data_IF_432062879723
#
_entry.id   IF_432062879723
#
_cell.length_a   1.000
_cell.length_b   1.000
_cell.length_c   1.000
_cell.angle_alpha   90.00
_cell.angle_beta   90.00
_cell.angle_gamma   90.00
#
_symmetry.space_group_name_H-M   'P 1'
#
loop_
_entity.id
_entity.type
_entity.pdbx_description
1 polymer ?
#
# COMPACT_ATOMS: atom_id res chain seq x y z
N UNK A 1 21.05 23.05 9.26
CA UNK A 1 20.12 22.01 10.43
C UNK A 1 19.74 21.59 9.08
N UNK A 2 19.89 19.64 8.78
CA UNK A 2 19.31 18.74 8.38
C UNK A 2 17.46 18.20 9.12
N UNK A 3 16.89 19.01 8.46
CA UNK A 3 15.62 18.50 8.90
C UNK A 3 15.16 17.46 9.38
N UNK A 4 14.47 16.79 10.31
CA UNK A 4 14.15 15.54 10.50
C UNK A 4 12.40 14.98 9.60
N UNK A 5 12.59 15.68 8.22
CA UNK A 5 11.42 15.44 7.70
C UNK A 5 10.04 14.38 8.40
N UNK A 6 10.44 13.43 8.84
CA UNK A 6 9.77 12.30 9.33
C UNK A 6 9.54 12.57 10.61
N UNK A 7 10.60 12.72 11.72
CA UNK A 7 9.87 13.34 12.62
C UNK A 7 9.14 14.16 13.01
N UNK A 8 9.06 15.09 12.03
CA UNK A 8 8.17 16.56 12.43
C UNK A 8 7.11 16.22 11.31
N UNK A 9 7.27 15.72 10.55
CA UNK A 9 5.47 14.79 9.99
C UNK A 9 4.73 14.19 11.31
N UNK A 10 5.65 13.22 11.87
CA UNK A 10 5.19 12.24 12.90
C UNK A 10 4.25 13.29 14.45
N UNK A 11 5.64 14.11 14.30
CA UNK A 11 4.78 15.07 15.44
C UNK A 11 3.83 16.15 15.37
N UNK A 12 3.57 16.63 13.81
CA UNK A 12 2.17 17.18 12.88
C UNK A 12 1.05 15.95 13.76
N UNK A 13 1.07 15.22 13.13
CA UNK A 13 0.12 13.97 13.17
C UNK A 13 -0.29 13.46 14.65
N UNK A 14 0.77 13.51 15.94
CA UNK A 14 0.42 13.49 16.78
C UNK A 14 -0.36 14.63 17.40
N UNK A 15 0.01 15.89 17.28
CA UNK A 15 -0.02 16.94 17.87
C UNK A 15 -1.14 17.37 17.30
N UNK A 16 -2.23 16.76 16.21
CA UNK A 16 -3.43 17.21 15.60
C UNK A 16 -4.32 16.64 16.09
N UNK A 17 -5.57 17.66 16.36
CA UNK A 17 -6.47 17.05 17.13
C UNK A 17 -7.32 16.17 16.67
N UNK A 18 -7.73 15.24 16.77
CA UNK A 18 -8.65 13.96 16.27
C UNK A 18 -8.05 12.98 14.89
N UNK A 19 -6.53 13.46 14.55
CA UNK A 19 -5.95 12.35 13.90
C UNK A 19 -5.96 10.79 14.09
N UNK A 20 -6.31 10.51 15.27
CA UNK A 20 -7.01 8.97 15.58
C UNK A 20 -7.84 8.29 14.67
N UNK A 21 -9.20 9.48 14.94
CA UNK A 21 -10.67 9.25 14.39
C UNK A 21 -10.35 9.38 12.82
N UNK A 22 -9.69 9.80 12.09
CA UNK A 22 -9.04 10.21 10.63
C UNK A 22 -8.38 9.00 10.59
N UNK A 23 -7.03 8.33 11.13
CA UNK A 23 -7.48 7.12 10.43
C UNK A 23 -8.03 6.34 10.53
N UNK A 24 -8.69 5.80 11.79
CA UNK A 24 -10.03 4.90 11.59
C UNK A 24 -10.86 5.19 10.63
N UNK A 25 -10.61 6.54 9.96
CA UNK A 25 -12.18 6.56 8.89
C UNK A 25 -11.57 6.18 7.41
N UNK A 26 -9.92 6.88 7.73
CA UNK A 26 -9.17 6.28 6.28
C UNK A 26 -9.22 4.70 6.35
N UNK A 27 -8.73 4.19 6.74
CA UNK A 27 -8.61 2.72 7.17
C UNK A 27 -9.36 1.64 6.41
N UNK A 28 -11.43 2.70 6.89
CA UNK A 28 -12.25 2.19 6.59
C UNK A 28 -12.65 2.35 5.33
N UNK A 29 -12.31 3.47 4.87
CA UNK A 29 -12.34 4.02 3.37
C UNK A 29 -11.16 3.01 2.54
N UNK A 30 -10.37 2.90 2.80
CA UNK A 30 -8.96 1.55 2.36
C UNK A 30 -9.73 0.55 1.86
N UNK A 31 -10.54 0.18 3.07
CA UNK A 31 -11.17 -1.44 2.58
C UNK A 31 -11.93 -1.28 1.47
N UNK A 32 -12.76 -0.04 0.75
CA UNK A 32 -12.79 0.20 -0.91
C UNK A 32 -11.93 0.74 -1.79
N UNK A 33 -12.10 -0.22 -2.62
CA UNK A 33 -10.67 -0.48 -3.67
C UNK A 33 -10.92 0.83 -4.06
N UNK A 34 -10.14 1.69 -4.82
CA UNK A 34 -9.73 2.36 -6.09
C UNK A 34 -10.24 4.39 -5.21
N UNK A 35 -11.94 4.01 -5.00
CA UNK A 35 -12.30 4.92 -4.06
C UNK A 35 -11.82 5.62 -2.86
N UNK A 36 -11.08 4.52 -2.00
CA UNK A 36 -10.68 4.48 -0.73
C UNK A 36 -9.35 5.38 -0.97
N UNK A 37 -8.41 4.93 -2.14
CA UNK A 37 -6.90 5.83 -2.51
C UNK A 37 -7.52 6.84 -3.14
N UNK A 38 -8.23 7.20 -3.67
CA UNK A 38 -8.17 8.59 -4.06
C UNK A 38 -8.82 9.29 -3.07
N UNK A 39 -9.69 9.24 -2.32
CA UNK A 39 -9.72 9.93 -1.18
C UNK A 39 -8.89 9.97 -0.72
N UNK A 40 -8.04 9.20 0.05
CA UNK A 40 -7.12 9.65 0.81
C UNK A 40 -5.96 10.26 0.45
N UNK A 41 -5.46 9.50 -1.06
CA UNK A 41 -4.44 10.61 -1.89
C UNK A 41 -4.98 12.17 -1.70
N UNK A 42 -6.23 12.58 -1.88
CA UNK A 42 -6.52 13.46 -2.20
C UNK A 42 -6.50 15.06 -0.38
N UNK A 43 -6.87 13.54 0.30
CA UNK A 43 -7.10 14.62 1.27
C UNK A 43 -5.54 14.53 2.24
N UNK A 44 -4.55 13.53 2.00
CA UNK A 44 -3.42 13.49 2.47
C UNK A 44 -2.32 14.38 1.68
N UNK A 45 -2.43 14.41 0.59
CA UNK A 45 -1.77 15.35 0.12
C UNK A 45 -1.98 16.97 -0.22
N UNK A 46 -3.61 16.96 -0.11
CA UNK A 46 -3.69 18.21 -0.03
C UNK A 46 -3.21 18.89 1.66
N UNK A 47 -3.38 18.30 2.04
CA UNK A 47 -1.95 18.35 3.69
C UNK A 47 -1.00 18.93 3.81
N UNK A 48 -0.34 17.94 2.90
CA UNK A 48 0.84 17.96 2.48
C UNK A 48 0.95 18.87 1.82
N UNK A 49 0.83 19.67 0.80
CA UNK A 49 0.44 20.71 -0.06
C UNK A 49 0.94 21.41 0.73
N UNK A 50 0.62 21.93 2.22
CA UNK A 50 0.82 23.27 2.53
C UNK A 50 1.98 23.06 3.70
N UNK A 51 2.57 22.08 3.52
CA UNK A 51 3.82 21.65 4.04
C UNK A 51 4.88 22.42 3.43
N UNK A 52 4.49 22.35 2.03
CA UNK A 52 5.22 22.51 1.17
C UNK A 52 5.53 24.18 0.54
N UNK A 53 4.40 24.86 1.39
CA UNK A 53 4.21 25.77 1.50
C UNK A 53 4.42 26.85 2.65
N UNK A 54 5.45 26.11 3.41
CA UNK A 54 5.58 26.40 4.86
C UNK A 54 4.59 26.69 5.82
N UNK A 55 3.08 25.97 5.42
CA UNK A 55 1.53 26.20 6.28
C UNK A 55 1.95 25.26 6.99
N UNK A 56 1.88 25.48 8.49
CA UNK A 56 1.71 24.51 9.32
C UNK A 56 0.46 24.09 10.15
N UNK A 57 -0.74 24.23 9.12
CA UNK A 57 -1.87 23.79 9.93
C UNK A 57 -2.04 22.14 10.54
N UNK A 58 -2.82 21.71 11.44
CA UNK A 58 -2.76 20.70 11.41
C UNK A 58 -3.90 19.91 10.81
N UNK A 59 -3.61 18.54 11.00
CA UNK A 59 -4.50 17.44 10.22
C UNK A 59 -6.08 18.09 10.26
N UNK A 60 -6.73 18.59 8.83
CA UNK A 60 -8.31 18.84 9.17
C UNK A 60 -9.13 17.66 9.48
N UNK A 61 -10.01 18.17 10.72
CA UNK A 61 -10.68 17.23 11.51
C UNK A 61 -11.57 16.29 10.31
N UNK A 62 -12.11 17.07 9.32
CA UNK A 62 -13.30 16.08 8.42
C UNK A 62 -12.67 15.79 7.03
N UNK A 63 -12.66 14.55 6.81
CA UNK A 63 -11.86 14.17 5.19
C UNK A 63 -12.34 14.71 4.39
N UNK A 64 -13.88 15.10 4.22
CA UNK A 64 -14.73 15.20 3.05
C UNK A 64 -15.20 17.35 3.16
N UNK A 65 -14.75 17.61 4.22
CA UNK A 65 -14.79 18.88 4.31
C UNK A 65 -13.51 19.84 4.50
N UNK A 66 -12.62 19.26 3.75
CA UNK A 66 -11.53 20.23 3.01
C UNK A 66 -12.10 21.16 2.04
N UNK A 67 -11.70 22.77 2.92
CA UNK A 67 -11.78 24.07 2.25
C UNK A 67 -11.36 24.19 0.95
N UNK A 68 -10.58 23.56 0.35
CA UNK A 68 -10.16 23.31 -1.25
C UNK A 68 -11.35 22.50 -1.47
N UNK A 69 -12.28 22.70 -2.25
CA UNK A 69 -13.23 21.64 -2.94
C UNK A 69 -12.72 20.67 -3.93
N UNK A 70 -11.58 20.52 -4.03
CA UNK A 70 -10.36 19.78 -4.96
C UNK A 70 -9.77 18.11 -4.74
N UNK A 71 -10.64 17.57 -3.49
CA UNK A 71 -9.90 16.54 -2.96
C UNK A 71 -9.92 14.90 -4.30
N UNK A 72 -11.49 15.32 -4.42
CA UNK A 72 -11.93 14.32 -5.91
C UNK A 72 -10.97 14.14 -6.71
N UNK A 73 -10.68 15.46 -7.36
CA UNK A 73 -9.96 16.04 -8.51
C UNK A 73 -8.08 15.31 -7.72
N UNK A 74 -7.90 16.07 -6.85
CA UNK A 74 -6.37 15.67 -6.87
C UNK A 74 -6.17 14.31 -6.55
N UNK A 75 -6.76 13.58 -5.94
CA UNK A 75 -6.96 12.15 -5.72
C UNK A 75 -6.96 11.38 -6.72
N UNK A 76 -7.96 11.71 -7.79
CA UNK A 76 -7.76 10.85 -9.02
C UNK A 76 -6.96 11.18 -9.73
N UNK A 77 -6.62 12.22 -9.80
CA UNK A 77 -5.23 12.86 -10.87
C UNK A 77 -3.87 11.97 -9.97
N UNK A 78 -3.75 11.69 -9.24
CA UNK A 78 -2.72 11.24 -7.97
C UNK A 78 -2.52 9.67 -8.75
N UNK A 79 -3.76 9.48 -8.61
CA UNK A 79 -4.27 7.54 -8.62
C UNK A 79 -4.17 7.18 -10.40
N UNK A 80 -4.52 8.15 -11.09
CA UNK A 80 -3.91 7.88 -12.31
C UNK A 80 -2.60 8.45 -12.69
N UNK A 81 -2.02 9.06 -12.08
CA UNK A 81 -0.40 9.39 -12.56
C UNK A 81 0.07 8.24 -11.59
N UNK A 82 -0.15 7.23 -10.58
CA UNK A 82 0.43 6.44 -9.70
C UNK A 82 0.44 5.36 -10.41
N UNK A 83 -1.08 4.55 -10.67
CA UNK A 83 -1.44 3.66 -12.09
C UNK A 83 -0.29 4.04 -13.49
N UNK A 84 -0.59 4.50 -13.84
CA UNK A 84 -0.01 4.59 -15.12
C UNK A 84 2.01 4.02 -14.92
N UNK A 85 2.31 5.04 -13.93
CA UNK A 85 3.91 4.29 -13.33
C UNK A 85 3.94 3.08 -13.34
N UNK A 86 3.03 2.71 -12.51
CA UNK A 86 2.96 1.54 -12.11
C UNK A 86 2.81 0.05 -12.97
N UNK A 87 2.52 0.78 -14.19
CA UNK A 87 2.28 -0.43 -15.29
C UNK A 87 3.53 -1.01 -15.65
N UNK A 88 4.36 -0.20 -16.11
CA UNK A 88 5.92 -0.52 -15.77
C UNK A 88 6.52 -2.25 -15.29
N UNK A 89 6.59 -1.84 -14.12
CA UNK A 89 7.05 -2.49 -12.69
C UNK A 89 6.00 -3.93 -12.90
N UNK A 90 4.65 -3.39 -12.92
CA UNK A 90 3.95 -4.73 -12.94
C UNK A 90 3.52 -5.62 -14.30
N UNK A 91 3.86 -5.22 -15.46
CA UNK A 91 4.09 -5.90 -16.50
C UNK A 91 5.50 -7.02 -16.35
N UNK A 92 6.07 -6.37 -16.28
CA UNK A 92 7.75 -7.01 -16.00
C UNK A 92 7.48 -7.80 -14.92
N UNK A 93 6.68 -7.50 -13.56
CA UNK A 93 6.34 -8.81 -12.76
C UNK A 93 5.77 -10.06 -12.87
N UNK A 94 4.35 -9.69 -13.71
CA UNK A 94 3.82 -10.62 -14.50
C UNK A 94 4.35 -11.16 -15.17
N UNK A 95 5.50 -11.15 -15.65
CA UNK A 95 6.44 -11.93 -17.00
C UNK A 95 6.76 -13.07 -15.89
N UNK A 96 8.22 -12.11 -15.22
CA UNK A 96 8.70 -13.12 -14.63
C UNK A 96 7.65 -14.33 -13.41
N UNK A 97 6.45 -13.88 -12.88
CA UNK A 97 5.74 -14.89 -12.31
C UNK A 97 5.25 -15.68 -13.62
N UNK A 98 5.08 -15.58 -14.51
CA UNK A 98 4.63 -16.61 -15.77
C UNK A 98 5.84 -17.54 -16.08
N UNK A 99 7.63 -16.94 -16.27
CA UNK A 99 8.27 -18.09 -16.14
C UNK A 99 8.85 -18.72 -14.87
N UNK A 100 8.38 -18.17 -13.65
CA UNK A 100 9.08 -19.20 -12.09
C UNK A 100 8.02 -19.83 -12.08
N UNK A 101 6.43 -19.58 -12.34
CA UNK A 101 5.09 -20.84 -12.30
C UNK A 101 4.63 -21.14 -13.73
N UNK A 102 5.47 -21.31 -14.28
CA UNK A 102 4.80 -21.79 -15.70
C UNK A 102 4.28 -23.33 -15.26
N UNK A 103 4.97 -24.13 -14.62
CA UNK A 103 4.10 -25.48 -14.26
C UNK A 103 2.66 -25.19 -13.58
N UNK A 104 2.30 -23.84 -12.56
CA UNK A 104 1.07 -23.56 -12.29
C UNK A 104 -0.13 -23.22 -13.53
N UNK A 105 0.32 -22.51 -14.33
CA UNK A 105 -0.35 -22.30 -15.23
C UNK A 105 -0.73 -23.15 -16.34
N UNK A 106 0.19 -24.54 -16.88
CA UNK A 106 0.09 -25.13 -17.95
C UNK A 106 -1.19 -26.19 -16.71
N UNK A 107 -1.46 -26.53 -15.13
CA UNK A 107 -2.24 -26.70 -14.96
C UNK A 107 -3.80 -26.30 -14.73
N UNK A 108 -3.76 -25.09 -14.79
CA UNK A 108 -5.09 -23.90 -15.01
C UNK A 108 -5.37 -23.61 -16.46
N UNK A 109 -4.66 -24.03 -17.43
CA UNK A 109 -4.79 -24.08 -19.00
C UNK A 109 -5.81 -25.40 -19.46
N UNK A 110 -6.08 -26.21 -18.49
CA UNK A 110 -7.16 -27.44 -18.42
C UNK A 110 -6.09 -28.11 -19.53
N UNK A 111 -4.68 -28.53 -19.25
CA UNK A 111 -3.58 -29.50 -19.73
C UNK A 111 -3.79 -30.68 -18.36
N UNK A 112 -4.48 -31.86 -19.10
CA UNK A 112 -4.70 -33.28 -18.07
C UNK A 112 -3.05 -33.88 -18.09
N UNK A 113 -2.46 -33.32 -17.44
CA UNK A 113 -0.96 -33.86 -17.00
C UNK A 113 -1.28 -35.09 -16.27
N UNK A 114 -1.50 -36.66 -16.43
CA UNK A 114 -1.24 -38.01 -16.15
C UNK A 114 0.02 -37.68 -16.07
N UNK A 115 0.80 -37.78 -15.13
CA UNK A 115 1.86 -37.84 -14.65
C UNK A 115 2.94 -36.42 -14.63
N UNK A 116 3.69 -36.44 -13.80
CA UNK A 116 4.84 -35.20 -13.37
C UNK A 116 4.00 -33.61 -13.70
N UNK A 117 4.12 -32.75 -13.48
CA UNK A 117 4.55 -31.02 -13.64
C UNK A 117 5.71 -31.11 -14.50
N UNK A 118 5.81 -30.82 -15.89
CA UNK A 118 7.04 -30.43 -16.12
C UNK A 118 7.86 -29.47 -15.42
N UNK A 119 9.26 -30.29 -15.70
CA UNK A 119 9.90 -29.31 -14.59
C UNK A 119 10.72 -28.08 -15.44
N UNK A 120 10.11 -27.01 -14.83
CA UNK A 120 10.44 -25.99 -15.01
C UNK A 120 11.64 -25.56 -15.38
N UNK A 121 12.13 -25.16 -16.69
CA UNK A 121 13.67 -25.14 -17.10
C UNK A 121 14.37 -24.54 -15.92
N UNK A 122 15.68 -24.92 -15.59
CA UNK A 122 16.50 -23.97 -15.02
C UNK A 122 16.88 -22.82 -15.68
N UNK A 123 16.85 -22.31 -16.80
CA UNK A 123 16.95 -21.10 -17.17
C UNK A 123 16.07 -20.59 -16.73
N UNK A 124 14.11 -20.92 -17.45
CA UNK A 124 13.19 -20.30 -17.09
C UNK A 124 13.06 -19.64 -15.92
N UNK A 125 13.80 -20.34 -14.41
CA UNK A 125 13.84 -20.04 -13.17
C UNK A 125 15.13 -18.87 -13.19
N UNK A 126 16.08 -19.17 -13.80
CA UNK A 126 16.68 -17.98 -13.14
C UNK A 126 16.79 -17.04 -14.00
N UNK A 127 16.11 -16.85 -15.62
CA UNK A 127 15.64 -15.27 -16.07
C UNK A 127 13.97 -14.66 -15.37
N UNK A 128 13.16 -15.45 -14.88
CA UNK A 128 11.95 -15.42 -14.12
C UNK A 128 12.70 -14.41 -12.78
N UNK A 129 13.58 -14.81 -11.67
CA UNK A 129 14.62 -14.25 -10.63
C UNK A 129 15.20 -13.16 -11.37
N UNK A 130 15.76 -12.92 -12.23
CA UNK A 130 16.68 -11.73 -12.91
C UNK A 130 15.55 -10.64 -12.84
N UNK A 131 14.19 -10.97 -13.44
CA UNK A 131 13.71 -10.23 -14.00
C UNK A 131 12.76 -9.70 -12.70
N UNK A 132 12.21 -10.72 -11.93
CA UNK A 132 11.56 -9.95 -10.41
C UNK A 132 12.89 -8.89 -9.55
N UNK A 133 13.96 -9.26 -9.73
CA UNK A 133 14.84 -8.26 -9.24
C UNK A 133 14.85 -7.22 -9.82
N UNK A 134 14.72 -6.78 -11.34
CA UNK A 134 14.49 -5.89 -12.32
C UNK A 134 13.20 -5.32 -11.82
N UNK A 135 12.19 -5.93 -11.70
CA UNK A 135 10.79 -5.63 -11.34
C UNK A 135 11.15 -4.33 -9.76
N UNK A 136 11.77 -5.01 -8.48
CA UNK A 136 12.07 -5.09 -7.97
C UNK A 136 12.48 -3.16 -7.96
N UNK A 137 13.70 -3.22 -8.58
CA UNK A 137 14.20 -1.63 -8.80
C UNK A 137 13.32 -1.13 -8.99
N UNK A 138 12.97 -1.19 -10.24
CA UNK A 138 11.82 -0.74 -10.78
C UNK A 138 10.69 -0.11 -9.80
N UNK A 139 10.22 -0.76 -9.19
CA UNK A 139 8.96 -0.42 -8.09
C UNK A 139 9.54 0.72 -7.09
N UNK A 140 10.85 0.21 -6.63
CA UNK A 140 11.43 1.69 -5.83
C UNK A 140 11.79 2.83 -6.44
N UNK A 141 12.21 3.06 -8.28
CA UNK A 141 12.57 4.30 -8.54
C UNK A 141 10.85 4.80 -8.66
N UNK A 142 9.77 4.19 -9.29
CA UNK A 142 8.50 4.18 -9.59
C UNK A 142 8.10 4.83 -8.48
N UNK A 143 8.45 4.48 -7.22
CA UNK A 143 7.53 5.20 -5.78
C UNK A 143 8.72 6.57 -5.64
N UNK A 144 10.05 6.67 -5.84
CA UNK A 144 10.47 8.01 -5.62
C UNK A 144 9.94 8.87 -6.78
N UNK A 145 9.64 8.53 -7.82
CA UNK A 145 9.39 9.40 -8.95
C UNK A 145 7.99 9.61 -8.71
N UNK A 146 6.75 8.93 -8.34
CA UNK A 146 5.75 9.09 -8.17
C UNK A 146 5.24 10.37 -6.46
N UNK A 147 6.28 9.81 -5.65
CA UNK A 147 5.92 10.61 -4.67
C UNK A 147 6.34 11.93 -5.25
N UNK A 148 7.66 12.11 -5.73
CA UNK A 148 8.27 13.86 -6.15
C UNK A 148 6.44 14.10 -7.12
N UNK A 149 6.03 13.61 -8.36
CA UNK A 149 5.12 13.90 -8.90
C UNK A 149 4.03 14.34 -8.54
N UNK A 150 3.04 12.84 -7.07
CA UNK A 150 2.28 13.69 -6.93
C UNK A 150 2.11 14.76 -6.14
N UNK A 151 3.43 15.07 -5.39
CA UNK A 151 3.52 16.17 -4.99
C UNK A 151 3.24 17.51 -5.59
N UNK A 152 3.93 17.48 -6.83
CA UNK A 152 3.82 18.62 -7.92
C UNK A 152 2.53 18.16 -8.52
N UNK A 153 1.85 17.60 -8.94
CA UNK A 153 0.08 17.17 -8.88
C UNK A 153 -1.02 18.30 -8.27
N UNK A 154 -0.39 17.70 -6.74
CA UNK A 154 -1.07 18.53 -5.34
C UNK A 154 -1.14 19.81 -5.42
N UNK A 155 0.25 20.60 -5.62
CA UNK A 155 0.59 21.69 -5.86
C UNK A 155 0.24 22.78 -7.22
N UNK A 156 0.17 21.77 -8.34
CA UNK A 156 -0.18 22.86 -9.94
C UNK A 156 -2.04 22.36 -10.32
N UNK A 157 -2.09 21.18 -9.17
CA UNK A 157 -3.46 20.53 -10.15
C UNK A 157 -3.86 20.20 -11.37
N UNK A 158 -3.01 19.46 -11.82
CA UNK A 158 -2.63 19.05 -13.18
C UNK A 158 -1.47 17.89 -12.91
N UNK A 159 -2.36 17.36 -14.11
CA UNK A 159 -2.02 15.75 -14.43
C UNK A 159 -0.17 15.56 -15.30
N UNK A 160 -0.41 16.72 -16.01
CA UNK A 160 0.91 17.14 -17.11
C UNK A 160 2.27 17.53 -15.64
N UNK A 161 1.76 18.00 -14.65
CA UNK A 161 2.78 18.30 -13.43
C UNK A 161 3.45 16.87 -12.94
N UNK A 162 2.62 15.96 -12.63
CA UNK A 162 3.63 14.98 -12.10
C UNK A 162 3.77 14.51 -13.04
N UNK A 163 3.67 14.25 -14.97
CA UNK A 163 4.32 13.62 -15.81
C UNK A 163 5.90 14.00 -16.45
N UNK A 164 6.57 15.31 -15.86
CA UNK A 164 7.79 15.77 -16.07
C UNK A 164 8.30 15.39 -15.19
N UNK A 165 9.16 14.43 -15.51
CA UNK A 165 9.88 12.97 -15.39
C UNK A 165 11.19 13.65 -15.45
N UNK A 166 11.42 14.95 -15.75
CA UNK A 166 12.74 15.62 -15.86
C UNK A 166 12.74 16.78 -14.80
N UNK A 167 11.72 17.23 -14.65
CA UNK A 167 12.06 17.94 -13.04
C UNK A 167 11.53 17.21 -11.87
N UNK A 168 10.32 16.12 -11.84
CA UNK A 168 10.81 15.10 -10.23
C UNK A 168 12.15 14.73 -10.40
N UNK A 169 12.97 14.11 -11.85
CA UNK A 169 14.47 13.63 -10.89
C UNK A 169 14.99 14.88 -10.86
N UNK A 170 15.27 15.97 -11.64
CA UNK A 170 16.06 16.99 -10.61
C UNK A 170 16.14 17.37 -9.02
N UNK A 171 14.40 16.89 -8.50
CA UNK A 171 14.66 17.20 -7.38
C UNK A 171 14.96 16.08 -6.56
N UNK A 172 14.55 15.02 -7.06
CA UNK A 172 15.43 13.50 -6.78
C UNK A 172 16.78 13.34 -6.53
N UNK A 173 17.72 14.49 -7.57
CA UNK A 173 18.88 14.62 -7.72
C UNK A 173 19.47 15.03 -6.69
N UNK A 174 18.68 16.36 -6.08
CA UNK A 174 18.84 17.91 -5.26
C UNK A 174 18.97 17.24 -4.14
N UNK A 175 18.24 16.42 -3.67
CA UNK A 175 18.17 15.99 -2.29
C UNK A 175 17.63 14.49 -2.15
N UNK A 176 18.86 13.78 -2.77
CA UNK A 176 18.38 12.39 -2.82
C UNK A 176 18.56 11.66 -1.21
N UNK A 177 19.32 12.61 -0.52
CA UNK A 177 19.55 11.62 1.48
C UNK A 177 18.13 11.80 2.00
N UNK A 178 17.44 12.87 1.36
CA UNK A 178 16.09 13.40 2.66
C UNK A 178 15.09 12.44 2.16
N UNK A 179 15.04 11.95 0.87
CA UNK A 179 13.62 11.34 -0.02
C UNK A 179 13.98 9.92 0.52
N UNK A 180 15.62 9.04 0.61
CA UNK A 180 15.96 7.62 0.68
C UNK A 180 15.90 7.65 2.35
N UNK A 181 15.82 8.73 3.52
CA UNK A 181 15.55 8.67 4.37
C UNK A 181 13.88 8.24 4.78
N UNK A 182 12.69 9.44 4.39
CA UNK A 182 11.82 8.94 4.15
C UNK A 182 11.25 7.95 3.89
N UNK A 183 11.72 7.45 2.43
CA UNK A 183 11.37 5.94 2.07
C UNK A 183 12.14 4.80 2.99
N UNK A 184 13.85 5.08 3.60
CA UNK A 184 13.92 3.86 4.28
C UNK A 184 12.73 3.82 5.63
N UNK A 185 12.38 5.28 6.68
CA UNK A 185 11.99 5.28 7.89
C UNK A 185 10.56 4.13 7.53
N UNK A 186 9.42 4.76 6.35
CA UNK A 186 8.21 3.89 5.64
C UNK A 186 8.77 2.85 5.49
N UNK A 187 9.78 2.39 4.94
CA UNK A 187 9.38 0.38 5.07
C UNK A 187 10.25 -0.21 5.93
N UNK A 188 10.78 0.49 6.82
CA UNK A 188 11.47 0.34 8.60
C UNK A 188 9.86 -0.49 9.53
N UNK A 189 8.60 0.79 9.25
CA UNK A 189 7.67 0.81 9.63
C UNK A 189 7.06 -0.75 9.56
N UNK A 190 6.74 -0.37 7.80
CA UNK A 190 6.23 -1.44 6.88
C UNK A 190 6.67 -2.58 7.39
N UNK A 191 7.73 -3.04 7.43
CA UNK A 191 7.96 -4.23 7.71
C UNK A 191 8.34 -4.67 9.01
N UNK A 192 8.05 -3.44 10.28
CA UNK A 192 7.92 -3.64 11.52
C UNK A 192 6.46 -4.53 11.69
N UNK A 193 5.43 -3.55 11.06
CA UNK A 193 3.98 -4.02 10.96
C UNK A 193 3.30 -5.35 10.36
N UNK A 194 4.37 -5.63 9.38
CA UNK A 194 4.01 -6.31 8.12
C UNK A 194 4.18 -7.87 9.09
N UNK A 195 5.41 -8.09 9.44
CA UNK A 195 6.09 -8.96 10.23
C UNK A 195 5.01 -9.36 11.36
N UNK A 196 4.60 -8.43 12.09
CA UNK A 196 3.30 -8.37 13.78
C UNK A 196 2.49 -9.16 12.75
N UNK A 197 1.09 -8.20 11.66
CA UNK A 197 0.32 -8.74 11.29
C UNK A 197 0.20 -9.61 10.40
N UNK A 198 1.22 -10.43 9.70
CA UNK A 198 1.53 -11.35 9.03
C UNK A 198 1.92 -12.64 10.09
N UNK A 199 2.46 -12.07 11.23
CA UNK A 199 2.30 -13.48 12.01
C UNK A 199 1.46 -13.97 12.88
N UNK A 200 0.34 -12.82 13.51
CA UNK A 200 -1.37 -12.86 14.05
C UNK A 200 -2.01 -13.46 12.77
N UNK A 201 -2.12 -12.98 11.54
CA UNK A 201 -2.68 -13.50 10.40
C UNK A 201 -2.50 -14.88 10.00
N UNK A 202 -1.00 -15.49 10.17
CA UNK A 202 -0.67 -16.98 9.77
C UNK A 202 -1.12 -17.57 11.00
N UNK A 203 -0.87 -17.69 12.30
CA UNK A 203 -1.51 -17.98 13.21
C UNK A 203 -3.23 -18.78 13.03
N UNK A 204 -3.83 -17.00 12.86
CA UNK A 204 -5.35 -17.06 12.46
C UNK A 204 -6.08 -18.34 11.51
N UNK A 205 -5.08 -18.06 10.58
CA UNK A 205 -5.35 -18.89 9.32
C UNK A 205 -4.64 -20.36 9.67
N UNK A 206 -4.02 -20.08 10.33
CA UNK A 206 -2.92 -22.21 10.71
C UNK A 206 -4.55 -22.62 11.84
N UNK A 207 -4.83 -21.76 13.25
CA UNK A 207 -5.51 -22.48 13.82
C UNK A 207 -6.82 -22.34 13.05
N UNK A 208 -7.40 -22.20 12.23
CA UNK A 208 -8.80 -22.06 11.10
C UNK A 208 -8.53 -23.17 10.15
N UNK A 209 -7.37 -23.68 9.63
CA UNK A 209 -7.09 -25.07 8.98
C UNK A 209 -7.41 -26.07 9.18
N UNK A 210 -6.41 -26.40 10.76
CA UNK A 210 -6.52 -27.07 11.55
C UNK A 210 -7.94 -27.51 12.18
N UNK A 211 -8.88 -26.40 12.58
CA UNK A 211 -9.91 -26.87 13.11
C UNK A 211 -10.82 -27.73 11.88
N UNK A 212 -10.05 -27.58 10.52
CA UNK A 212 -11.18 -28.00 9.64
C UNK A 212 -10.13 -29.75 9.04
N UNK A 213 -9.19 -29.50 9.20
CA UNK A 213 -8.15 -30.65 8.76
C UNK A 213 -8.58 -31.95 9.65
N UNK A 214 -8.21 -31.36 10.76
CA UNK A 214 -8.22 -32.52 12.17
C UNK A 214 -9.49 -33.56 12.19
N UNK A 215 -10.63 -32.75 12.41
CA UNK A 215 -12.14 -33.40 11.83
C UNK A 215 -12.26 -34.18 10.93
N UNK A 216 -11.66 -34.07 9.42
CA UNK A 216 -11.65 -34.77 8.20
C UNK A 216 -10.86 -35.94 8.25
N UNK A 217 -9.85 -35.55 8.80
CA UNK A 217 -8.40 -36.69 9.12
C UNK A 217 -9.09 -37.53 9.86
N UNK A 218 -9.68 -37.83 10.74
CA UNK A 218 -10.15 -38.40 12.05
C UNK A 218 -11.41 -38.89 11.15
N UNK A 219 -12.35 -38.82 10.12
CA UNK A 219 -13.57 -38.76 9.96
C UNK A 219 -13.00 -40.03 8.59
N UNK A 220 -11.59 -39.71 7.80
CA UNK A 220 -11.42 -40.48 6.53
C UNK A 220 -10.82 -41.69 7.69
N UNK A 221 -10.02 -41.99 8.76
CA UNK A 221 -9.70 -42.66 9.50
C UNK A 221 -10.75 -43.96 9.77
N UNK A 222 -11.97 -43.73 9.58
CA UNK A 222 -12.91 -44.21 10.47
C UNK A 222 -12.97 -43.94 12.34
N UNK A 223 -12.35 -43.62 12.81
CA UNK A 223 -12.28 -43.31 14.37
C UNK A 223 -13.23 -42.47 14.42
N UNK A 224 -14.48 -41.85 13.75
CA UNK A 224 -15.43 -41.02 14.39
C UNK A 224 -16.94 -41.44 14.26
N UNK A 225 -17.77 -41.23 14.50
CA UNK A 225 -19.44 -41.85 14.63
C UNK A 225 -20.15 -41.09 13.78
N UNK A 226 -21.26 -41.19 12.90
CA UNK A 226 -21.69 -40.25 12.41
C UNK A 226 -22.51 -38.95 13.32
N UNK A 227 -22.73 -39.36 14.68
CA UNK A 227 -22.81 -37.99 15.17
C UNK A 227 -21.99 -37.16 15.17
N UNK A 228 -20.79 -37.51 15.83
CA UNK A 228 -19.65 -36.68 15.71
C UNK A 228 -19.02 -36.16 14.40
N UNK A 229 -19.31 -36.69 13.15
CA UNK A 229 -19.01 -36.14 12.08
C UNK A 229 -20.07 -34.60 12.02
N UNK A 230 -21.56 -34.61 12.12
CA UNK A 230 -22.41 -34.02 12.05
C UNK A 230 -22.00 -32.72 13.38
N UNK A 231 -21.42 -32.86 14.45
CA UNK A 231 -20.73 -31.99 15.23
C UNK A 231 -19.58 -31.44 15.01
N UNK A 232 -18.57 -31.96 14.23
CA UNK A 232 -17.79 -31.51 13.66
C UNK A 232 -18.05 -30.74 12.22
N UNK A 233 -18.87 -30.96 11.78
CA UNK A 233 -19.39 -29.95 10.18
C UNK A 233 -20.13 -28.56 11.15
N UNK A 234 -21.03 -29.19 12.15
CA UNK A 234 -21.55 -28.05 12.76
C UNK A 234 -21.07 -27.00 13.19
N UNK A 235 -19.52 -27.13 14.19
CA UNK A 235 -18.76 -26.62 14.99
C UNK A 235 -17.70 -25.81 13.95
N UNK A 236 -17.39 -26.10 12.44
CA UNK A 236 -16.63 -25.74 11.56
C UNK A 236 -17.79 -24.86 11.06
N UNK A 237 -18.90 -24.88 10.44
CA UNK A 237 -19.57 -23.87 10.11
C UNK A 237 -19.69 -22.38 11.39
N UNK A 238 -19.80 -22.75 12.47
CA UNK A 238 -19.56 -21.51 13.76
C UNK A 238 -18.33 -21.29 13.64
N UNK A 239 -17.09 -21.89 13.33
CA UNK A 239 -15.74 -21.51 13.37
C UNK A 239 -15.29 -20.70 11.98
N UNK A 240 -16.02 -20.91 10.72
CA UNK A 240 -16.18 -19.79 9.34
C UNK A 240 -16.49 -18.68 9.85
N UNK A 241 -17.49 -18.41 10.73
CA UNK A 241 -18.26 -16.93 11.00
C UNK A 241 -16.96 -16.43 12.08
N UNK A 242 -16.70 -16.88 12.91
CA UNK A 242 -15.61 -16.46 13.88
C UNK A 242 -14.28 -15.89 12.94
N UNK A 243 -13.94 -16.79 12.52
CA UNK A 243 -12.51 -16.92 11.49
C UNK A 243 -12.99 -15.60 10.56
N UNK A 244 -14.28 -15.19 9.61
CA UNK A 244 -14.41 -14.12 9.06
C UNK A 244 -14.33 -13.12 9.58
N UNK A 245 -15.00 -12.85 10.44
CA UNK A 245 -15.10 -11.72 12.04
C UNK A 245 -13.25 -11.48 11.79
N UNK A 246 -12.92 -12.07 13.03
CA UNK A 246 -11.57 -12.34 13.65
C UNK A 246 -10.91 -11.48 11.82
N UNK A 247 -10.59 -11.83 10.95
CA UNK A 247 -10.29 -11.54 9.79
C UNK A 247 -10.21 -10.33 9.06
N UNK A 248 -11.51 -10.07 9.11
CA UNK A 248 -12.38 -8.78 8.51
C UNK A 248 -11.38 -7.58 9.79
N UNK A 249 -11.67 -7.90 10.81
CA UNK A 249 -11.04 -6.62 11.79
C UNK A 249 -9.39 -6.72 12.01
N UNK A 250 -8.82 -7.84 11.80
CA UNK A 250 -7.07 -7.93 11.51
C UNK A 250 -6.49 -6.92 9.78
N UNK A 251 -7.19 -7.16 8.70
CA UNK A 251 -7.20 -6.68 7.81
C UNK A 251 -7.74 -4.86 7.99
N UNK A 252 -8.99 -4.67 8.28
CA UNK A 252 -9.53 -3.01 8.90
C UNK A 252 -8.18 -2.63 9.61
N UNK A 253 -7.87 -3.51 10.98
CA UNK A 253 -6.63 -2.85 11.45
C UNK A 253 -5.24 -2.43 10.75
N UNK A 254 -4.63 -3.86 9.87
CA UNK A 254 -3.96 -2.97 8.83
C UNK A 254 -3.97 -1.98 7.65
N UNK A 255 -5.24 -1.85 7.43
CA UNK A 255 -5.59 -0.35 6.88
C UNK A 255 -5.38 0.53 7.46
N UNK A 256 -5.84 0.76 8.78
CA UNK A 256 -5.61 1.41 9.92
C UNK A 256 -4.28 1.85 9.77
N UNK A 257 -3.21 1.45 10.23
CA UNK A 257 -1.75 1.50 9.99
C UNK A 257 -1.20 2.28 8.74
N UNK A 258 -1.90 1.19 8.03
CA UNK A 258 -0.83 1.62 6.75
C UNK A 258 -1.28 3.50 6.69
N UNK A 259 -2.86 4.03 6.90
CA UNK A 259 -3.40 4.64 6.59
C UNK A 259 -2.64 5.60 7.61
N UNK A 260 -2.46 5.96 8.64
CA UNK A 260 -1.38 5.91 9.58
C UNK A 260 0.10 6.46 8.87
N UNK A 261 0.85 5.86 8.95
CA UNK A 261 1.81 5.27 8.08
C UNK A 261 1.61 6.49 6.85
N UNK A 262 1.14 6.54 5.53
CA UNK A 262 0.56 7.14 4.58
C UNK A 262 0.38 9.00 4.79
N UNK A 263 -0.06 9.29 6.27
CA UNK A 263 -0.33 10.26 7.21
C UNK A 263 1.03 11.01 7.08
N UNK A 264 1.87 10.00 7.93
CA UNK A 264 3.34 10.77 8.28
C UNK A 264 4.14 11.21 6.74
N UNK A 265 3.92 10.08 6.15
CA UNK A 265 5.40 9.70 4.89
C UNK A 265 4.82 11.09 3.79
N UNK A 266 3.16 11.12 3.73
CA UNK A 266 3.36 12.14 2.61
C UNK A 266 3.39 13.73 3.40
N UNK A 267 2.89 13.50 4.72
CA UNK A 267 3.21 14.69 5.37
C UNK A 267 4.92 15.23 5.21
N UNK A 268 5.87 14.37 5.47
CA UNK A 268 7.31 14.39 5.04
C UNK A 268 7.90 14.90 3.91
N UNK A 269 6.60 14.22 3.20
CA UNK A 269 7.01 14.73 1.42
C UNK A 269 7.06 16.05 1.20
N UNK A 270 5.97 16.37 1.93
CA UNK A 270 5.54 17.91 1.62
C UNK A 270 6.69 18.86 2.33
N UNK A 271 7.42 18.68 3.57
CA UNK A 271 8.45 19.13 4.16
C UNK A 271 10.00 18.89 3.48
N UNK A 272 9.96 17.89 2.72
CA UNK A 272 10.88 17.35 1.65
C UNK A 272 10.89 18.49 0.75
N UNK A 273 9.15 19.25 0.45
CA UNK A 273 9.18 19.83 -1.02
C UNK A 273 9.46 21.15 -0.74
N UNK A 274 8.95 21.12 0.34
CA UNK A 274 9.17 22.78 1.01
C UNK A 274 10.50 23.43 0.65
N UNK A 275 11.68 22.63 0.37
CA UNK A 275 12.86 23.30 0.53
C UNK A 275 13.47 23.81 -1.15
N UNK A 276 12.56 23.46 -2.03
CA UNK A 276 12.49 23.98 -3.63
C UNK A 276 12.09 24.84 -3.47
N UNK A 277 11.95 26.04 -2.47
CA UNK A 277 11.28 26.94 -2.78
C UNK A 277 9.91 27.40 -4.03
N UNK A 278 8.75 26.32 -3.36
CA UNK A 278 7.93 25.99 -4.27
C UNK A 278 6.50 27.77 -5.20
N UNK A 279 7.07 28.64 -3.93
CA UNK A 279 6.40 29.85 -4.46
C UNK A 279 6.92 30.79 -5.71
N UNK A 280 8.19 30.28 -5.79
CA UNK A 280 8.94 30.11 -6.85
C UNK A 280 8.75 29.25 -8.21
N UNK A 281 8.13 28.62 -8.07
CA UNK A 281 7.80 27.84 -9.29
C UNK A 281 6.60 28.14 -10.69
N UNK A 282 6.87 29.43 -10.18
CA UNK A 282 5.41 29.97 -11.30
C UNK A 282 4.03 29.49 -10.51
N UNK A 283 2.99 30.36 -11.72
CA UNK A 283 1.37 30.13 -11.48
C UNK A 283 1.05 28.91 -11.09
N UNK A 284 0.94 28.65 -9.82
CA UNK A 284 -0.03 27.97 -8.71
C UNK A 284 -1.09 28.20 -8.27
N UNK A 285 -2.06 27.69 -7.79
CA UNK A 285 -2.58 28.19 -6.41
C UNK A 285 -2.07 28.10 -4.82
N UNK A 286 -1.72 29.24 -4.58
CA UNK A 286 -1.27 28.90 -2.83
C UNK A 286 -2.88 28.50 -2.25
N UNK A 287 -2.19 27.03 -1.13
CA UNK A 287 -3.22 27.01 -0.35
C UNK A 287 -3.82 27.78 0.49
N UNK A 288 -5.22 27.80 0.84
CA UNK A 288 -5.96 28.78 2.22
C UNK A 288 -5.88 28.52 2.93
#
# INVERSE_FOLDING_TARGET
MQIKYFQTAWNDVKNSPGWFKNVLKLGLLDMIPILGTIVQNGFLYGWAREAAWNVRNPLPRTIFGNNDTRLWARGGLIFVFMFVLGLIPGIISTFSDMLTNSGYFALLAGGSYYGSVPPVSGGAMALGFLLSLVSLALYVLVEFIGWAGSMRISIYDSLSAGFNIKNDWSMLKRDTNGIVRIFAMNLLFGLIFGLIFGLVLFIVCFTFLMSILVPVINASSGTMSDSEIMTAIASAGAGFLVFMLVFTLLIYALMCVSAWLQMITTRALGYWTSQFNVPSWGPQDAPL
#
